data_IF_983370040883
#
_entry.id   IF_983370040883
#
_cell.length_a   1.000
_cell.length_b   1.000
_cell.length_c   1.000
_cell.angle_alpha   90.00
_cell.angle_beta   90.00
_cell.angle_gamma   90.00
#
_symmetry.space_group_name_H-M   'P 1'
#
loop_
_entity.id
_entity.type
_entity.pdbx_description
1 polymer ?
#
# COMPACT_ATOMS: atom_id res chain seq x y z
N UNK A 1 -12.87 -5.10 4.63
CA UNK A 1 -13.65 -3.57 4.37
C UNK A 1 -13.47 -3.34 2.56
N UNK A 2 -12.54 -3.87 2.10
CA UNK A 2 -11.94 -3.45 0.93
C UNK A 2 -12.57 -3.99 -0.49
N UNK A 3 -13.40 -5.41 -0.07
CA UNK A 3 -14.40 -6.39 -0.75
C UNK A 3 -15.92 -5.13 -1.38
N UNK A 4 -16.25 -4.30 -0.57
CA UNK A 4 -17.35 -3.42 -1.06
C UNK A 4 -17.57 -1.87 -1.98
N UNK A 5 -16.45 -1.36 -1.96
CA UNK A 5 -16.16 -0.51 -3.19
C UNK A 5 -16.41 -0.92 -5.01
N UNK A 6 -15.28 -2.44 -4.31
CA UNK A 6 -15.49 -2.67 -6.10
C UNK A 6 -17.06 -3.39 -6.58
N UNK A 7 -18.02 -3.84 -5.62
CA UNK A 7 -19.28 -4.39 -6.56
C UNK A 7 -20.78 -2.86 -6.32
N UNK A 8 -20.57 -2.22 -5.65
CA UNK A 8 -21.35 -1.15 -4.88
C UNK A 8 -21.81 -0.05 -5.90
N UNK A 9 -20.81 0.38 -6.25
CA UNK A 9 -20.86 1.95 -7.04
C UNK A 9 -20.75 1.51 -8.84
N UNK A 10 -20.59 0.40 -9.45
CA UNK A 10 -20.51 0.04 -10.73
C UNK A 10 -21.42 -0.52 -11.19
N UNK A 11 -22.46 -1.34 -11.03
CA UNK A 11 -23.56 -1.20 -10.99
C UNK A 11 -24.90 -0.42 -10.55
N UNK A 12 -25.17 -0.49 -12.17
CA UNK A 12 -26.66 0.50 -11.78
C UNK A 12 -27.75 0.26 -10.69
N UNK A 13 -27.78 -1.19 -10.62
CA UNK A 13 -28.77 -1.26 -9.29
C UNK A 13 -28.30 -1.25 -8.25
N UNK A 14 -26.96 -1.67 -7.78
CA UNK A 14 -26.74 -1.42 -6.36
C UNK A 14 -26.31 0.21 -6.00
N UNK A 15 -25.91 1.45 -7.23
CA UNK A 15 -26.30 2.46 -7.20
C UNK A 15 -27.73 2.95 -6.83
N UNK A 16 -28.30 2.41 -7.75
CA UNK A 16 -30.10 2.88 -7.27
C UNK A 16 -30.42 2.42 -5.62
N UNK A 17 -29.97 1.08 -5.71
CA UNK A 17 -30.72 0.70 -4.05
C UNK A 17 -29.69 0.99 -2.97
N UNK A 18 -28.51 1.79 -3.16
CA UNK A 18 -28.07 2.73 -2.64
C UNK A 18 -29.03 4.33 -2.03
N UNK A 19 -29.30 4.97 -3.66
CA UNK A 19 -30.13 6.03 -3.52
C UNK A 19 -31.12 5.70 -2.74
N UNK A 20 -31.91 4.80 -2.81
CA UNK A 20 -33.50 4.33 -2.45
C UNK A 20 -33.19 4.39 -1.12
N UNK A 21 -32.25 3.29 -0.41
CA UNK A 21 -31.61 3.00 1.17
C UNK A 21 -31.42 4.39 1.91
N UNK A 22 -31.06 5.71 0.98
CA UNK A 22 -30.44 6.87 1.47
C UNK A 22 -31.37 7.34 1.63
N UNK A 23 -32.88 7.72 0.42
CA UNK A 23 -33.82 8.48 0.39
C UNK A 23 -34.80 7.82 1.63
N UNK A 24 -35.10 6.44 2.09
CA UNK A 24 -36.15 5.69 2.92
C UNK A 24 -35.57 6.42 4.12
N UNK A 25 -34.23 6.61 4.61
CA UNK A 25 -34.01 6.64 6.16
C UNK A 25 -33.95 8.55 5.73
N UNK A 26 -33.87 9.18 4.84
CA UNK A 26 -34.61 10.82 5.10
C UNK A 26 -35.94 10.97 4.80
N UNK A 27 -37.20 10.08 3.99
CA UNK A 27 -38.56 9.89 4.58
C UNK A 27 -39.27 9.36 5.90
N UNK A 28 -38.58 8.01 6.09
CA UNK A 28 -39.19 7.67 7.62
C UNK A 28 -38.55 8.60 8.99
N UNK A 29 -40.13 8.16 9.63
CA UNK A 29 -39.80 9.05 11.07
C UNK A 29 -38.97 8.76 12.37
N UNK A 30 -38.46 7.40 11.53
CA UNK A 30 -37.93 6.44 12.53
C UNK A 30 -36.96 6.47 12.79
N UNK A 31 -35.97 7.85 12.34
CA UNK A 31 -34.29 8.33 12.40
C UNK A 31 -34.31 9.33 13.08
N UNK A 32 -33.02 9.19 13.94
CA UNK A 32 -32.53 10.63 14.10
C UNK A 32 -32.23 11.55 13.15
N UNK A 33 -32.03 12.94 13.87
CA UNK A 33 -32.26 14.26 13.35
C UNK A 33 -30.86 14.11 12.42
N UNK A 34 -29.63 13.58 13.01
CA UNK A 34 -28.50 12.91 12.57
C UNK A 34 -28.34 12.76 11.17
N UNK A 35 -28.92 11.38 11.42
CA UNK A 35 -28.96 10.19 10.44
C UNK A 35 -29.79 11.23 8.83
N UNK A 36 -30.99 11.28 9.66
CA UNK A 36 -31.48 12.42 8.09
C UNK A 36 -31.01 13.04 7.57
N UNK A 37 -30.13 14.27 8.34
CA UNK A 37 -29.50 15.35 7.62
C UNK A 37 -28.22 14.81 6.92
N UNK A 38 -27.68 13.66 7.04
CA UNK A 38 -26.63 13.13 6.96
C UNK A 38 -26.84 12.17 5.58
N UNK A 39 -27.68 11.61 5.66
CA UNK A 39 -28.39 10.87 4.33
C UNK A 39 -29.02 11.88 3.44
N UNK A 40 -29.84 13.13 3.87
CA UNK A 40 -30.07 13.96 2.76
C UNK A 40 -28.89 14.56 2.73
N UNK A 41 -27.33 15.02 2.93
CA UNK A 41 -26.03 15.39 2.39
C UNK A 41 -25.77 14.27 1.09
N UNK A 42 -25.97 12.98 1.45
CA UNK A 42 -25.72 12.18 0.54
C UNK A 42 -26.00 11.87 -0.84
N UNK A 43 -27.20 12.27 -0.53
CA UNK A 43 -28.31 11.82 -1.09
C UNK A 43 -28.28 13.48 -2.64
N UNK A 44 -27.90 14.17 -1.61
CA UNK A 44 -27.44 15.30 -2.63
C UNK A 44 -26.03 15.02 -3.39
N UNK A 45 -25.02 14.04 -3.17
CA UNK A 45 -23.73 14.53 -3.62
C UNK A 45 -24.50 12.97 -4.58
N UNK A 46 -24.82 11.96 -4.39
CA UNK A 46 -25.10 11.21 -5.42
C UNK A 46 -25.76 11.58 -6.27
N UNK A 47 -26.35 12.84 -6.31
CA UNK A 47 -27.21 13.47 -7.30
C UNK A 47 -26.51 14.85 -8.57
N UNK A 48 -25.29 14.75 -8.03
CA UNK A 48 -23.96 16.04 -7.91
C UNK A 48 -23.66 15.27 -9.19
N UNK A 49 -23.56 16.08 -10.56
CA UNK A 49 -22.69 15.89 -12.04
C UNK A 49 -21.52 15.59 -11.87
N UNK A 50 -20.85 16.13 -11.11
CA UNK A 50 -19.38 16.12 -10.77
C UNK A 50 -18.53 14.63 -10.28
N UNK A 51 -19.62 14.92 -9.08
CA UNK A 51 -19.59 13.24 -8.60
C UNK A 51 -19.75 12.19 -9.38
N UNK A 52 -20.84 12.26 -9.62
CA UNK A 52 -21.13 10.99 -10.07
C UNK A 52 -20.16 10.94 -11.51
N UNK A 53 -19.65 11.67 -12.60
CA UNK A 53 -19.12 11.36 -13.53
C UNK A 53 -17.71 10.74 -12.77
N UNK A 54 -17.24 11.65 -11.59
CA UNK A 54 -15.69 11.23 -11.10
C UNK A 54 -15.91 9.67 -10.73
N UNK A 55 -16.88 9.44 -10.62
CA UNK A 55 -17.41 7.86 -9.72
C UNK A 55 -17.02 7.28 -10.73
N UNK A 56 -17.74 7.43 -12.30
CA UNK A 56 -17.70 6.63 -13.43
C UNK A 56 -15.60 6.31 -13.96
N UNK A 57 -15.20 7.43 -13.62
CA UNK A 57 -13.62 7.69 -14.06
C UNK A 57 -12.89 6.93 -13.00
N UNK A 58 -13.15 6.86 -11.61
CA UNK A 58 -12.47 6.26 -11.21
C UNK A 58 -12.70 4.76 -10.66
N UNK A 59 -14.23 4.62 -11.12
CA UNK A 59 -14.25 3.28 -11.69
C UNK A 59 -14.12 2.26 -11.93
N UNK A 60 -13.74 3.36 -13.17
CA UNK A 60 -12.39 2.36 -14.61
C UNK A 60 -11.18 2.65 -14.24
N UNK A 61 -10.77 3.62 -13.49
CA UNK A 61 -9.32 3.41 -13.23
C UNK A 61 -8.87 2.64 -12.23
N UNK A 62 -10.13 2.43 -11.03
CA UNK A 62 -9.70 0.81 -10.17
C UNK A 62 -10.04 0.10 -10.36
N UNK A 63 -10.35 -0.35 -11.37
CA UNK A 63 -10.62 -1.85 -11.67
C UNK A 63 -9.22 -2.53 -12.62
N UNK A 64 -8.29 -1.38 -12.93
CA UNK A 64 -7.29 -1.47 -13.30
C UNK A 64 -6.14 -1.41 -12.25
N UNK A 65 -6.18 -0.47 -11.80
CA UNK A 65 -5.07 -0.36 -10.74
C UNK A 65 -5.57 -1.81 -9.30
N UNK A 66 -6.40 -2.00 -9.13
CA UNK A 66 -6.89 -2.71 -8.01
C UNK A 66 -6.54 -4.00 -8.56
N UNK A 67 -6.64 -4.87 -9.75
CA UNK A 67 -6.01 -5.84 -10.60
C UNK A 67 -4.24 -6.34 -9.53
N UNK A 68 -3.90 -5.11 -10.29
CA UNK A 68 -2.35 -4.84 -10.38
C UNK A 68 -1.87 -5.15 -8.63
N UNK A 69 -2.17 -4.04 -7.99
CA UNK A 69 -2.67 -3.69 -6.55
C UNK A 69 -2.44 -5.30 -5.68
N UNK A 70 -3.23 -6.08 -5.99
CA UNK A 70 -3.45 -7.62 -5.28
C UNK A 70 -2.33 -8.57 -5.93
N UNK A 71 -2.47 -8.45 -7.48
CA UNK A 71 -1.24 -9.34 -8.05
C UNK A 71 0.03 -9.37 -7.17
N UNK A 72 0.48 -7.54 -7.30
CA UNK A 72 2.44 -7.57 -6.90
C UNK A 72 1.64 -7.56 -5.06
N UNK A 73 1.02 -7.55 -4.45
CA UNK A 73 0.88 -7.29 -2.88
C UNK A 73 0.93 -9.44 -2.75
N UNK A 74 0.81 -10.67 -3.71
CA UNK A 74 0.23 -11.48 -3.66
C UNK A 74 2.15 -12.37 -3.91
N UNK A 75 2.79 -12.06 -4.97
CA UNK A 75 3.31 -11.92 -5.90
C UNK A 75 4.68 -11.52 -5.92
N UNK A 76 5.18 -10.42 -5.46
CA UNK A 76 6.14 -9.39 -5.17
C UNK A 76 7.79 -10.05 -5.34
N UNK A 77 7.63 -10.99 -4.39
CA UNK A 77 8.68 -11.57 -3.81
C UNK A 77 8.93 -13.25 -4.19
N UNK A 78 7.65 -13.73 -5.05
CA UNK A 78 7.94 -15.22 -5.44
C UNK A 78 8.17 -15.03 -7.02
N UNK A 79 7.68 -14.00 -7.46
CA UNK A 79 7.77 -13.90 -9.15
C UNK A 79 7.18 -12.70 -9.51
N UNK A 80 8.91 -11.76 -9.51
CA UNK A 80 8.59 -10.67 -10.12
C UNK A 80 8.48 -10.62 -11.77
N UNK A 81 9.12 -11.34 -12.43
CA UNK A 81 8.62 -11.59 -13.80
C UNK A 81 7.13 -11.44 -14.54
N UNK A 82 6.58 -12.04 -13.65
CA UNK A 82 5.33 -12.52 -13.65
C UNK A 82 4.51 -11.08 -13.44
N UNK A 83 4.96 -10.08 -12.99
CA UNK A 83 4.30 -8.76 -12.10
C UNK A 83 4.94 -8.21 -13.13
N UNK A 84 6.31 -7.66 -13.98
CA UNK A 84 6.11 -6.83 -14.94
C UNK A 84 5.28 -6.84 -16.25
N UNK A 85 4.56 -7.88 -16.43
CA UNK A 85 3.98 -7.83 -17.90
C UNK A 85 2.49 -7.31 -17.13
N UNK A 86 1.83 -7.64 -16.04
CA UNK A 86 0.80 -7.04 -15.32
C UNK A 86 1.13 -5.43 -15.38
N UNK A 87 2.63 -4.75 -14.58
CA UNK A 87 2.87 -3.32 -14.68
C UNK A 87 2.13 -2.69 -16.07
N UNK A 88 3.10 -3.14 -17.44
CA UNK A 88 2.93 -2.85 -18.43
C UNK A 88 1.77 -3.00 -18.60
N UNK A 89 0.56 -3.96 -19.09
CA UNK A 89 -0.80 -4.09 -18.93
C UNK A 89 -1.68 -3.02 -18.50
N UNK A 90 -1.46 -2.67 -17.68
CA UNK A 90 -1.78 -1.41 -16.59
C UNK A 90 -1.13 -0.30 -17.11
N UNK A 91 -0.41 0.14 -17.49
CA UNK A 91 0.36 0.96 -18.83
C UNK A 91 -0.46 1.46 -20.01
N UNK A 92 -0.67 0.19 -20.67
CA UNK A 92 -1.52 0.17 -21.62
C UNK A 92 -3.01 0.33 -21.12
N UNK A 93 -4.04 0.03 -20.57
CA UNK A 93 -4.91 0.03 -19.73
C UNK A 93 -5.15 1.62 -19.96
N UNK A 94 -4.44 2.14 -19.34
CA UNK A 94 -4.72 3.66 -18.49
C UNK A 94 -4.51 4.42 -20.13
N UNK A 95 -3.52 4.02 -20.59
CA UNK A 95 -2.87 4.99 -21.81
C UNK A 95 -4.46 4.86 -22.80
N UNK A 96 -4.83 3.35 -22.88
CA UNK A 96 -6.15 2.99 -23.38
C UNK A 96 -7.51 4.45 -22.88
N UNK A 97 -7.67 3.94 -21.99
CA UNK A 97 -8.68 4.61 -21.38
C UNK A 97 -8.43 6.30 -21.42
N UNK A 98 -7.50 7.00 -21.80
CA UNK A 98 -6.95 8.27 -22.17
C UNK A 98 -7.51 8.11 -23.49
N UNK A 99 -8.14 7.25 -24.36
CA UNK A 99 -8.52 7.64 -25.31
C UNK A 99 -9.47 8.79 -25.69
N UNK A 100 -9.72 9.76 -26.98
CA UNK A 100 -11.09 10.88 -26.77
C UNK A 100 -12.99 9.79 -26.83
N UNK A 101 -12.31 8.35 -27.18
CA UNK A 101 -13.63 7.63 -27.24
C UNK A 101 -13.84 7.64 -25.48
N UNK A 102 -13.26 7.41 -25.39
CA UNK A 102 -13.69 6.60 -23.43
C UNK A 102 -13.72 7.84 -22.41
N UNK A 103 -13.21 8.86 -22.89
CA UNK A 103 -13.24 10.10 -22.19
C UNK A 103 -14.44 10.92 -22.35
N UNK A 104 -15.08 10.82 -23.47
CA UNK A 104 -15.81 11.44 -24.26
C UNK A 104 -17.62 10.17 -23.59
N UNK A 105 -17.31 9.13 -23.57
CA UNK A 105 -18.21 8.34 -23.33
C UNK A 105 -19.06 8.77 -21.94
N UNK A 106 -17.63 9.04 -20.74
CA UNK A 106 -17.79 9.12 -19.37
C UNK A 106 -18.99 9.73 -19.01
N UNK A 107 -19.34 10.86 -19.56
CA UNK A 107 -20.48 11.48 -19.18
C UNK A 107 -21.78 10.80 -19.38
N UNK A 108 -21.64 10.28 -20.90
CA UNK A 108 -22.81 9.51 -21.36
C UNK A 108 -23.15 8.43 -20.38
N UNK A 109 -22.17 7.49 -19.78
CA UNK A 109 -22.05 6.09 -18.78
C UNK A 109 -22.70 6.78 -17.46
N UNK A 110 -22.43 8.18 -16.92
CA UNK A 110 -22.86 8.81 -16.02
C UNK A 110 -24.17 9.09 -15.64
N UNK A 111 -24.78 9.47 -16.91
CA UNK A 111 -26.41 9.94 -17.47
C UNK A 111 -26.54 8.67 -17.38
N UNK A 112 -26.61 7.32 -17.88
CA UNK A 112 -26.58 5.93 -17.63
C UNK A 112 -26.75 5.66 -16.60
N UNK A 113 -25.81 5.68 -15.59
CA UNK A 113 -25.79 5.49 -14.08
C UNK A 113 -26.74 6.52 -13.49
N UNK A 114 -27.14 7.99 -13.54
CA UNK A 114 -27.89 8.54 -13.17
C UNK A 114 -28.83 9.32 -14.29
N UNK A 115 -30.15 8.81 -14.27
CA UNK A 115 -30.86 9.75 -15.47
C UNK A 115 -31.00 11.03 -15.04
N UNK A 116 -31.18 11.59 -14.24
CA UNK A 116 -31.59 13.18 -13.87
C UNK A 116 -30.41 13.86 -14.45
N UNK A 117 -29.41 13.26 -14.64
CA UNK A 117 -28.59 14.04 -15.11
C UNK A 117 -28.40 14.93 -16.46
N UNK A 118 -28.08 15.92 -16.78
CA UNK A 118 -27.47 16.80 -17.52
C UNK A 118 -26.05 17.24 -17.69
N UNK A 119 -25.34 17.22 -19.19
CA UNK A 119 -23.91 17.78 -19.17
C UNK A 119 -24.06 18.87 -20.41
N UNK A 120 -24.00 20.22 -20.04
CA UNK A 120 -23.93 21.49 -20.71
C UNK A 120 -23.02 21.08 -21.40
N UNK A 121 -22.52 21.61 -22.53
CA UNK A 121 -21.33 21.27 -23.75
C UNK A 121 -20.09 22.12 -23.33
N UNK A 122 -20.16 23.06 -22.30
CA UNK A 122 -18.98 23.70 -21.73
C UNK A 122 -18.77 23.01 -20.27
N UNK A 123 -19.91 22.29 -20.15
CA UNK A 123 -19.29 21.17 -18.45
C UNK A 123 -18.42 19.86 -19.22
N UNK A 124 -18.90 19.78 -20.02
CA UNK A 124 -18.47 18.53 -20.29
C UNK A 124 -16.91 18.30 -21.04
N UNK A 125 -16.78 19.72 -21.67
CA UNK A 125 -15.35 20.08 -22.16
C UNK A 125 -14.75 20.25 -20.91
N UNK A 126 -14.80 20.63 -19.96
CA UNK A 126 -14.02 21.45 -18.79
C UNK A 126 -13.76 19.71 -18.02
N UNK A 127 -14.79 19.05 -17.91
CA UNK A 127 -15.08 17.15 -17.27
C UNK A 127 -13.59 17.14 -18.34
N UNK A 128 -13.40 16.98 -19.81
CA UNK A 128 -13.14 16.45 -20.41
C UNK A 128 -11.18 16.79 -20.36
N UNK A 129 -10.99 17.84 -20.10
CA UNK A 129 -10.01 18.45 -19.68
C UNK A 129 -9.25 18.20 -18.26
N UNK A 130 -10.22 18.02 -17.08
CA UNK A 130 -9.85 17.44 -15.97
C UNK A 130 -9.76 16.25 -15.70
N UNK A 131 -10.05 15.10 -16.54
CA UNK A 131 -9.59 13.91 -16.86
C UNK A 131 -8.50 13.66 -17.50
N UNK A 132 -8.17 14.14 -19.10
CA UNK A 132 -6.33 14.25 -19.04
C UNK A 132 -5.50 14.35 -18.63
N UNK A 133 -5.83 15.68 -17.39
CA UNK A 133 -4.92 15.86 -16.15
C UNK A 133 -4.25 15.21 -15.85
N UNK A 134 -6.11 14.01 -15.00
CA UNK A 134 -5.81 13.39 -13.99
C UNK A 134 -5.48 11.76 -14.62
N UNK A 135 -5.36 10.99 -15.97
CA UNK A 135 -4.93 10.25 -16.67
C UNK A 135 -3.67 10.49 -16.90
N UNK A 136 -3.50 11.83 -17.47
CA UNK A 136 -1.66 11.90 -17.73
C UNK A 136 -1.11 11.68 -16.51
N UNK A 137 -1.55 12.41 -14.93
CA UNK A 137 -0.40 12.22 -13.94
C UNK A 137 -0.60 11.20 -13.27
N UNK A 138 -1.49 9.85 -13.32
CA UNK A 138 -1.36 8.53 -13.06
C UNK A 138 -0.96 8.10 -13.95
N UNK A 139 -0.84 7.73 -15.77
CA UNK A 139 0.37 7.47 -16.61
C UNK A 139 1.84 7.89 -16.19
N UNK A 140 1.86 8.64 -15.58
CA UNK A 140 3.65 9.86 -15.29
C UNK A 140 4.08 9.27 -14.19
N UNK A 141 2.70 9.08 -12.93
CA UNK A 141 3.54 8.73 -12.02
C UNK A 141 3.72 6.80 -11.84
N UNK A 142 3.00 5.57 -12.27
CA UNK A 142 3.23 4.65 -12.83
C UNK A 142 4.52 4.48 -13.10
N UNK A 143 5.05 5.25 -14.32
CA UNK A 143 6.09 5.54 -14.76
C UNK A 143 7.20 5.61 -14.49
N UNK A 144 7.38 6.21 -13.34
CA UNK A 144 7.99 6.62 -12.38
C UNK A 144 8.10 5.79 -11.39
N UNK A 145 6.88 5.48 -10.83
CA UNK A 145 6.95 4.49 -9.69
C UNK A 145 7.98 2.71 -10.01
N UNK A 146 7.71 2.37 -11.16
CA UNK A 146 7.50 1.13 -11.64
C UNK A 146 9.01 1.52 -12.64
N UNK A 147 9.75 2.56 -13.01
CA UNK A 147 10.57 2.39 -13.93
C UNK A 147 11.93 1.23 -13.51
N UNK A 148 12.03 1.42 -12.21
CA UNK A 148 13.54 0.53 -11.63
C UNK A 148 12.69 -0.90 -11.31
N UNK A 149 11.40 -1.30 -11.70
CA UNK A 149 11.12 -2.66 -11.09
C UNK A 149 12.35 -3.77 -11.75
N UNK A 150 12.23 -3.74 -12.81
CA UNK A 150 13.19 -4.21 -14.01
C UNK A 150 14.63 -4.91 -13.15
N UNK A 151 14.52 -4.16 -13.03
CA UNK A 151 16.50 -4.32 -12.18
C UNK A 151 15.87 -5.14 -10.80
N UNK A 152 15.13 -5.36 -10.14
CA UNK A 152 14.57 -6.30 -9.12
C UNK A 152 14.66 -7.42 -9.12
N UNK A 153 14.66 -8.39 -10.50
CA UNK A 153 14.90 -9.26 -11.17
C UNK A 153 15.88 -10.40 -10.14
N UNK A 154 16.93 -9.52 -9.50
CA UNK A 154 17.46 -10.41 -8.64
C UNK A 154 17.11 -11.09 -7.55
N UNK A 155 15.75 -10.37 -7.15
CA UNK A 155 15.36 -10.44 -6.27
C UNK A 155 14.95 -12.76 -5.87
N UNK A 156 14.58 -12.95 -7.41
CA UNK A 156 14.60 -14.36 -7.76
C UNK A 156 15.73 -15.02 -7.43
N UNK A 157 16.67 -14.79 -7.16
CA UNK A 157 18.06 -15.84 -6.75
C UNK A 157 17.28 -16.18 -5.61
N UNK A 158 16.97 -16.14 -4.61
CA UNK A 158 16.11 -16.12 -2.79
C UNK A 158 15.05 -16.79 -3.48
N UNK A 159 14.80 -16.80 -4.21
CA UNK A 159 13.10 -17.40 -4.88
C UNK A 159 12.80 -19.51 -4.13
N UNK A 160 12.32 -19.53 -2.71
CA UNK A 160 12.44 -21.41 -2.16
C UNK A 160 12.08 -21.83 -3.33
N UNK A 161 11.36 -21.43 -4.30
CA UNK A 161 10.12 -22.59 -5.69
C UNK A 161 11.26 -22.70 -6.48
N UNK A 162 11.96 -22.00 -6.69
CA UNK A 162 13.06 -21.95 -7.86
C UNK A 162 14.28 -22.51 -7.39
N UNK A 163 14.77 -22.94 -5.97
CA UNK A 163 15.55 -22.96 -5.90
C UNK A 163 16.28 -24.85 -6.46
N UNK A 164 15.22 -25.64 -6.31
CA UNK A 164 15.48 -27.09 -7.50
C UNK A 164 15.74 -26.63 -8.57
N UNK A 165 15.90 -25.65 -9.52
CA UNK A 165 16.00 -25.16 -10.67
C UNK A 165 17.05 -25.02 -10.97
N UNK A 166 17.64 -23.72 -9.84
CA UNK A 166 18.90 -23.21 -9.50
C UNK A 166 19.87 -24.47 -9.52
N UNK A 167 19.49 -25.60 -8.34
CA UNK A 167 20.83 -26.56 -8.38
C UNK A 167 21.35 -27.29 -9.63
N UNK A 168 20.06 -27.18 -10.78
CA UNK A 168 20.54 -27.41 -11.97
C UNK A 168 20.83 -27.13 -12.91
N UNK A 169 20.87 -25.60 -12.31
CA UNK A 169 20.95 -24.50 -13.43
C UNK A 169 21.01 -23.19 -12.51
N UNK A 170 22.42 -22.95 -12.27
CA UNK A 170 22.45 -21.79 -11.36
C UNK A 170 22.11 -20.02 -12.44
N UNK A 171 21.50 -19.28 -11.50
CA UNK A 171 21.09 -18.58 -12.03
C UNK A 171 21.95 -17.08 -12.75
N UNK A 172 22.88 -17.22 -13.32
CA UNK A 172 24.13 -16.03 -14.09
C UNK A 172 23.01 -15.10 -14.11
N UNK A 173 22.48 -14.87 -14.75
CA UNK A 173 22.23 -13.60 -15.45
C UNK A 173 21.76 -12.82 -14.19
N UNK A 174 20.87 -13.40 -13.47
CA UNK A 174 20.25 -12.33 -12.28
C UNK A 174 21.55 -12.03 -11.16
N UNK A 175 22.26 -13.00 -10.86
CA UNK A 175 23.52 -12.80 -9.82
C UNK A 175 24.28 -11.63 -10.56
N UNK A 176 24.28 -11.71 -12.14
CA UNK A 176 25.73 -10.15 -12.60
C UNK A 176 24.44 -9.37 -12.56
N UNK A 177 23.19 -9.56 -12.60
CA UNK A 177 22.57 -8.21 -12.10
C UNK A 177 22.80 -7.25 -11.04
N UNK A 178 22.13 -8.85 -9.86
CA UNK A 178 22.23 -7.83 -8.38
C UNK A 178 24.07 -7.59 -8.32
N UNK A 179 25.13 -8.19 -8.62
CA UNK A 179 26.54 -7.35 -8.45
C UNK A 179 26.92 -6.26 -9.55
N UNK A 180 26.16 -5.89 -10.44
CA UNK A 180 26.40 -4.38 -11.01
C UNK A 180 25.52 -3.38 -10.11
N UNK A 181 24.39 -4.20 -10.04
CA UNK A 181 23.42 -3.03 -9.09
C UNK A 181 23.91 -2.35 -7.37
N UNK A 182 24.81 -3.68 -6.66
CA UNK A 182 24.90 -3.31 -5.38
C UNK A 182 26.49 -3.47 -5.84
N UNK A 183 27.91 -2.67 -6.50
CA UNK A 183 29.06 -3.06 -6.75
C UNK A 183 29.88 -3.08 -5.22
N UNK A 184 30.50 -4.11 -4.80
CA UNK A 184 31.58 -4.14 -3.67
C UNK A 184 30.70 -4.16 -2.59
N UNK A 185 29.45 -4.71 -2.22
CA UNK A 185 28.69 -5.11 -1.28
C UNK A 185 28.86 -6.88 -0.79
N UNK A 186 28.70 -7.34 -2.40
CA UNK A 186 29.39 -8.88 -1.51
C UNK A 186 30.28 -9.44 -1.99
N UNK A 187 31.03 -10.18 -2.07
CA UNK A 187 31.72 -11.19 -2.18
C UNK A 187 31.13 -12.05 -3.50
N UNK A 188 31.63 -12.24 -4.33
CA UNK A 188 31.08 -13.07 -5.71
C UNK A 188 30.90 -14.34 -5.80
N UNK A 189 32.27 -14.73 -5.27
CA UNK A 189 32.79 -16.23 -5.17
C UNK A 189 32.21 -16.86 -4.10
N UNK A 190 32.38 -16.38 -2.61
CA UNK A 190 32.06 -16.29 -1.37
C UNK A 190 30.35 -16.82 -1.58
N UNK A 191 29.43 -15.31 -2.31
CA UNK A 191 28.30 -15.41 -2.41
C UNK A 191 27.42 -17.04 -3.48
N UNK A 192 28.28 -17.18 -4.20
CA UNK A 192 28.03 -18.06 -5.52
C UNK A 192 27.93 -19.95 -4.67
N UNK A 193 29.26 -19.51 -3.63
CA UNK A 193 29.28 -21.20 -2.93
C UNK A 193 28.05 -21.29 -2.23
N UNK A 194 28.19 -20.25 -0.76
CA UNK A 194 26.96 -20.39 -0.04
C UNK A 194 25.05 -20.53 -0.61
N UNK A 195 25.20 -19.73 -1.46
CA UNK A 195 23.48 -20.25 -2.23
C UNK A 195 23.65 -21.53 -3.20
N UNK A 196 24.81 -22.15 -4.03
CA UNK A 196 24.98 -23.40 -4.51
C UNK A 196 24.22 -24.73 -2.95
N UNK A 197 24.83 -24.55 -1.90
CA UNK A 197 24.96 -24.80 -0.85
C UNK A 197 23.32 -24.82 -0.52
N UNK A 198 22.87 -23.99 0.01
CA UNK A 198 21.58 -23.60 -0.04
C UNK A 198 20.14 -23.96 -1.07
N UNK A 199 20.69 -24.27 -2.33
CA UNK A 199 20.04 -24.79 -3.56
C UNK A 199 19.89 -26.13 -3.05
N UNK A 200 21.28 -26.94 -2.39
CA UNK A 200 20.80 -28.18 -2.78
C UNK A 200 20.07 -29.17 -1.30
N UNK A 201 20.62 -28.56 0.08
CA UNK A 201 19.67 -28.75 1.13
C UNK A 201 18.13 -27.87 1.39
N UNK A 202 17.43 -29.21 0.68
CA UNK A 202 15.85 -28.74 0.76
C UNK A 202 15.72 -28.95 1.94
N UNK A 203 16.05 -29.03 3.43
CA UNK A 203 15.67 -28.51 4.28
C UNK A 203 15.50 -26.63 4.46
N UNK A 204 16.48 -25.92 3.21
CA UNK A 204 16.97 -24.87 3.69
C UNK A 204 15.74 -24.05 2.59
N UNK A 205 14.52 -24.73 1.91
CA UNK A 205 14.10 -24.41 0.95
C UNK A 205 12.85 -23.57 1.75
N UNK A 206 12.69 -22.74 1.95
CA UNK A 206 12.25 -21.37 3.10
C UNK A 206 12.10 -20.11 2.19
N UNK A 207 11.22 -19.64 2.40
CA UNK A 207 10.84 -18.17 2.01
C UNK A 207 11.98 -17.29 2.83
N UNK A 208 12.73 -16.05 2.22
CA UNK A 208 13.57 -15.27 2.59
C UNK A 208 13.42 -14.49 4.29
N UNK A 209 12.51 -14.32 4.55
CA UNK A 209 12.33 -14.34 6.30
C UNK A 209 12.76 -15.22 6.86
N UNK A 210 11.96 -16.68 6.74
CA UNK A 210 12.06 -17.71 7.50
C UNK A 210 14.01 -18.32 7.22
N UNK A 211 14.42 -17.73 6.08
CA UNK A 211 15.26 -18.68 5.98
C UNK A 211 16.24 -17.58 6.38
N UNK A 212 16.84 -16.33 6.56
CA UNK A 212 17.37 -15.77 7.64
C UNK A 212 16.95 -15.66 9.13
N UNK A 213 15.22 -15.78 9.42
CA UNK A 213 14.90 -16.57 10.93
C UNK A 213 16.10 -17.67 11.31
N UNK A 214 15.98 -18.81 10.31
CA UNK A 214 16.51 -19.79 10.85
C UNK A 214 17.95 -19.74 10.44
N UNK A 215 18.88 -18.83 9.97
CA UNK A 215 20.11 -18.64 10.22
C UNK A 215 20.47 -17.78 11.10
N UNK A 216 19.70 -17.16 11.86
CA UNK A 216 19.81 -16.22 12.53
C UNK A 216 19.98 -17.04 13.91
N UNK A 217 18.49 -17.57 14.08
CA UNK A 217 18.53 -18.83 15.24
C UNK A 217 19.68 -19.96 15.00
N UNK A 218 20.32 -20.25 14.49
CA UNK A 218 21.16 -21.38 14.27
C UNK A 218 22.23 -20.91 14.75
N UNK A 219 23.11 -19.61 14.61
CA UNK A 219 24.13 -18.92 14.31
C UNK A 219 25.19 -19.50 12.91
N UNK A 220 24.01 -19.27 11.90
CA UNK A 220 24.67 -19.34 11.17
C UNK A 220 25.46 -18.40 9.92
N UNK A 221 24.69 -17.23 10.15
CA UNK A 221 24.69 -15.78 10.01
C UNK A 221 25.78 -15.24 9.83
N UNK A 222 27.22 -15.45 10.36
CA UNK A 222 28.36 -14.43 11.01
C UNK A 222 29.28 -15.60 9.88
N UNK A 223 29.45 -16.76 10.47
CA UNK A 223 30.75 -17.56 9.68
C UNK A 223 30.41 -18.32 8.85
N UNK A 224 29.50 -19.09 8.31
CA UNK A 224 29.09 -19.70 7.51
C UNK A 224 27.95 -19.13 6.05
N UNK A 225 27.05 -18.56 6.57
CA UNK A 225 26.48 -17.62 5.39
C UNK A 225 26.24 -16.29 5.65
N UNK A 226 26.94 -15.55 5.93
CA UNK A 226 26.95 -14.11 5.49
C UNK A 226 27.21 -13.34 4.21
N UNK A 227 27.20 -13.74 3.30
CA UNK A 227 26.90 -13.33 2.08
C UNK A 227 25.24 -13.24 1.66
N UNK A 228 24.60 -14.77 2.09
CA UNK A 228 23.48 -15.04 1.77
C UNK A 228 22.49 -14.23 2.86
N UNK A 229 23.05 -14.23 4.21
CA UNK A 229 22.02 -13.54 5.38
C UNK A 229 22.08 -11.93 4.96
N UNK A 230 23.23 -11.41 4.13
CA UNK A 230 23.56 -10.11 3.75
C UNK A 230 22.31 -10.09 2.60
N UNK A 231 21.72 -10.60 1.78
CA UNK A 231 21.17 -10.93 0.91
C UNK A 231 19.91 -10.79 1.55
N UNK A 232 19.68 -11.71 2.11
CA UNK A 232 18.26 -11.86 2.58
C UNK A 232 17.45 -10.84 3.10
N UNK A 233 18.69 -9.94 3.63
CA UNK A 233 18.54 -8.50 4.36
C UNK A 233 17.88 -7.86 3.14
N UNK A 234 18.85 -7.43 2.10
CA UNK A 234 18.56 -6.98 1.28
C UNK A 234 16.93 -7.05 0.67
N UNK A 235 17.13 -8.39 0.41
CA UNK A 235 15.54 -8.09 0.00
C UNK A 235 14.87 -7.95 0.34
N UNK A 236 14.61 -8.44 2.19
CA UNK A 236 13.53 -7.89 3.27
C UNK A 236 13.37 -6.26 2.99
N UNK A 237 14.46 -5.35 2.90
CA UNK A 237 14.41 -4.38 2.83
C UNK A 237 13.90 -3.56 1.79
N UNK A 238 13.82 -4.33 0.66
CA UNK A 238 12.90 -3.38 -0.54
C UNK A 238 11.73 -3.64 -0.42
N UNK A 239 11.34 -2.51 -0.53
CA UNK A 239 9.84 -2.17 -0.37
C UNK A 239 8.86 -2.75 -1.93
N UNK A 240 9.29 -4.05 -2.04
CA UNK A 240 8.87 -4.72 -3.24
C UNK A 240 7.48 -4.61 -3.38
N UNK A 241 6.32 -4.67 -2.28
CA UNK A 241 4.99 -4.18 -1.95
C UNK A 241 4.75 -3.38 -1.28
N UNK A 242 3.46 -2.38 -1.56
CA UNK A 242 2.38 -1.61 -0.91
C UNK A 242 2.58 -2.01 0.33
N UNK A 243 2.06 -3.27 0.80
CA UNK A 243 1.41 -4.27 1.87
C UNK A 243 2.14 -3.46 3.05
N UNK A 244 3.83 -3.19 3.46
CA UNK A 244 4.66 -2.68 4.33
C UNK A 244 3.91 -1.05 4.17
N UNK A 245 3.36 -0.27 3.26
CA UNK A 245 3.32 0.91 3.44
C UNK A 245 1.63 0.60 4.11
N UNK A 246 0.94 -0.05 4.05
CA UNK A 246 -0.50 -0.17 4.58
C UNK A 246 -0.19 -0.49 5.95
N UNK A 247 0.55 -1.40 6.58
CA UNK A 247 0.24 -1.95 7.70
C UNK A 247 1.39 -0.75 8.60
N UNK A 248 1.83 0.09 8.23
CA UNK A 248 2.16 1.21 8.82
C UNK A 248 1.36 2.25 8.95
N UNK A 249 0.48 2.14 7.89
CA UNK A 249 -0.62 3.28 7.49
C UNK A 249 -1.87 3.00 8.41
N UNK A 250 -2.35 1.83 8.39
CA UNK A 250 -2.92 1.15 8.93
C UNK A 250 -3.01 1.54 10.93
N UNK A 251 -2.09 1.65 11.65
CA UNK A 251 -1.44 1.32 12.77
C UNK A 251 -1.52 3.47 12.64
N UNK A 252 -1.01 3.80 11.73
CA UNK A 252 -1.37 5.66 12.04
C UNK A 252 -2.51 5.96 11.61
N UNK A 253 -3.65 4.89 11.69
CA UNK A 253 -4.89 5.32 11.56
C UNK A 253 -5.59 5.12 12.74
N UNK A 254 -5.36 3.57 13.47
CA UNK A 254 -5.95 3.34 14.70
C UNK A 254 -5.28 4.75 15.63
N UNK A 255 -4.13 5.08 15.22
CA UNK A 255 -3.88 6.37 16.55
C UNK A 255 -4.51 7.11 16.31
N UNK A 256 -4.50 7.62 15.10
CA UNK A 256 -5.47 9.12 14.60
C UNK A 256 -7.04 9.29 15.16
N UNK A 257 -7.70 7.50 14.69
CA UNK A 257 -9.22 7.40 15.38
C UNK A 257 -9.35 7.39 17.40
N UNK A 258 -8.28 6.97 17.48
CA UNK A 258 -7.87 6.82 18.84
C UNK A 258 -7.71 8.40 19.44
N UNK A 259 -7.64 9.24 18.83
CA UNK A 259 -7.24 10.57 19.54
C UNK A 259 -7.96 11.84 19.43
N UNK A 260 -8.45 11.15 17.85
CA UNK A 260 -9.64 12.18 17.46
C UNK A 260 -9.61 13.74 17.45
N UNK A 261 -8.55 14.13 18.00
CA UNK A 261 -7.75 15.46 18.26
C UNK A 261 -7.20 16.09 17.05
N UNK A 262 -7.49 17.31 16.22
CA UNK A 262 -6.52 17.76 15.42
C UNK A 262 -5.22 17.98 16.05
N UNK A 263 -3.91 17.40 15.77
CA UNK A 263 -3.02 16.89 16.12
C UNK A 263 -1.73 17.13 15.03
N UNK A 264 -0.72 17.93 15.33
CA UNK A 264 0.59 18.51 14.42
C UNK A 264 0.89 17.09 13.64
N UNK A 265 1.37 17.12 12.78
CA UNK A 265 2.13 16.39 11.73
C UNK A 265 3.65 15.56 12.85
N UNK A 266 4.28 16.16 14.07
CA UNK A 266 5.65 16.02 14.62
C UNK A 266 4.75 15.07 15.37
N UNK A 267 3.96 15.12 16.45
CA UNK A 267 3.36 14.56 17.73
C UNK A 267 2.87 13.28 16.99
N UNK A 268 2.43 13.33 15.97
CA UNK A 268 1.67 12.19 15.59
C UNK A 268 2.76 10.83 14.61
N UNK A 269 3.69 11.40 13.97
CA UNK A 269 4.96 10.74 13.70
C UNK A 269 5.70 9.91 14.80
N UNK A 270 5.90 10.48 15.65
CA UNK A 270 6.81 10.64 16.91
C UNK A 270 5.85 9.79 17.65
N UNK A 271 4.15 9.51 17.61
CA UNK A 271 3.23 8.72 18.50
C UNK A 271 3.14 7.28 17.38
N UNK A 272 3.20 7.61 16.10
CA UNK A 272 3.56 6.07 15.42
C UNK A 272 4.58 5.36 15.38
N UNK A 273 5.97 5.85 15.61
CA UNK A 273 7.19 5.07 15.78
C UNK A 273 6.83 4.94 17.07
N UNK A 274 6.83 4.79 18.55
CA UNK A 274 6.15 4.30 19.90
C UNK A 274 5.45 3.30 19.93
N UNK A 275 3.96 3.60 18.54
CA UNK A 275 3.23 2.31 18.81
C UNK A 275 3.42 0.97 17.55
N UNK A 276 5.08 1.60 16.55
CA UNK A 276 5.82 0.32 15.56
C UNK A 276 6.57 -0.11 16.66
N UNK A 277 7.16 0.54 17.78
CA UNK A 277 8.50 -0.01 18.43
C UNK A 277 7.52 -0.35 19.93
N UNK A 278 6.42 -0.58 20.31
CA UNK A 278 5.51 -0.70 21.16
C UNK A 278 6.01 -1.71 21.92
N UNK A 279 6.95 -2.85 21.28
CA UNK A 279 7.69 -4.12 22.00
C UNK A 279 8.97 -3.92 22.66
N UNK A 280 9.90 -3.19 21.84
CA UNK A 280 11.09 -2.29 22.19
C UNK A 280 11.02 -1.69 23.37
N UNK A 281 9.92 -0.62 23.32
CA UNK A 281 9.53 -0.37 24.64
C UNK A 281 9.00 -0.86 25.80
N UNK A 282 8.62 -1.80 25.34
CA UNK A 282 7.97 -2.95 26.46
C UNK A 282 9.44 -3.37 27.49
N UNK A 283 10.12 -3.77 26.48
CA UNK A 283 11.76 -4.09 27.10
C UNK A 283 12.36 -3.17 27.14
N UNK A 284 12.73 -2.17 26.97
CA UNK A 284 13.32 -0.60 27.52
C UNK A 284 12.88 -0.54 28.74
N UNK A 285 10.78 -0.57 29.07
CA UNK A 285 11.00 -0.15 29.93
C UNK A 285 10.87 -0.56 31.25
N UNK A 286 11.54 -2.35 30.95
CA UNK A 286 11.49 -2.98 32.12
C UNK A 286 12.78 -2.95 33.13
N UNK A 287 14.19 -1.90 32.37
CA UNK A 287 15.08 -1.10 33.17
C UNK A 287 14.62 -0.16 33.31
N UNK A 288 14.63 0.03 35.15
CA UNK A 288 14.07 1.90 35.76
C UNK A 288 14.61 2.29 35.58
N UNK A 289 16.39 2.52 34.89
CA UNK A 289 17.28 3.80 34.76
C UNK A 289 16.16 3.85 33.02
N UNK A 290 16.03 3.71 32.44
CA UNK A 290 15.51 4.46 31.33
C UNK A 290 14.37 4.96 31.82
N UNK A 291 12.98 4.63 32.74
CA UNK A 291 12.30 5.26 32.98
C UNK A 291 12.23 6.55 33.92
N UNK A 292 13.31 6.39 34.95
CA UNK A 292 13.95 7.24 35.41
C UNK A 292 14.10 8.41 34.78
N UNK A 293 15.39 8.42 33.66
CA UNK A 293 15.96 9.44 33.16
C UNK A 293 14.76 9.74 32.23
N UNK A 294 13.93 8.83 31.57
CA UNK A 294 12.45 9.98 31.00
C UNK A 294 11.78 11.01 31.26
N UNK A 295 11.53 10.41 32.87
CA UNK A 295 11.10 11.39 33.93
C UNK A 295 12.03 12.29 34.12
N UNK A 296 13.09 12.38 34.40
CA UNK A 296 13.91 13.75 34.84
C UNK A 296 13.70 14.75 33.42
N UNK A 297 13.87 13.74 31.86
CA UNK A 297 13.82 15.42 30.81
C UNK A 297 12.74 15.18 30.54
N UNK A 298 11.64 14.78 30.70
CA UNK A 298 10.11 15.42 30.96
C UNK A 298 10.15 16.24 32.47
N UNK A 299 11.06 16.38 33.46
CA UNK A 299 10.83 17.24 34.32
C UNK A 299 11.71 18.94 33.79
N UNK A 300 12.80 18.49 33.05
CA UNK A 300 13.10 19.87 33.08
C UNK A 300 12.76 20.59 31.34
N UNK A 301 11.84 20.01 31.11
CA UNK A 301 10.93 21.07 30.33
C UNK A 301 10.09 21.59 31.04
N UNK A 302 10.28 23.00 30.49
CA UNK A 302 9.88 24.09 31.08
C UNK A 302 8.23 24.25 30.29
N UNK A 303 8.46 23.93 29.25
CA UNK A 303 6.43 23.94 28.56
C UNK A 303 5.57 23.09 29.15
N UNK A 304 5.35 22.54 29.95
CA UNK A 304 4.67 21.61 30.83
C UNK A 304 3.31 22.16 30.88
N UNK A 305 2.51 21.87 29.54
CA UNK A 305 1.10 21.65 29.57
C UNK A 305 0.06 20.69 29.85
N UNK A 306 0.27 19.94 31.24
CA UNK A 306 -0.75 19.48 31.37
C UNK A 306 -0.68 19.99 33.46
N UNK A 307 -1.75 20.53 33.40
CA UNK A 307 -2.28 20.90 35.23
C UNK A 307 -2.94 19.73 35.63
N UNK A 308 -2.37 18.91 36.42
CA UNK A 308 -3.00 18.08 36.84
C UNK A 308 -3.40 18.54 38.58
N UNK A 309 -4.41 19.15 38.48
CA UNK A 309 -5.17 19.92 39.95
C UNK A 309 -5.95 18.54 40.18
N UNK A 310 -4.62 17.98 41.48
CA UNK A 310 -5.29 16.94 42.26
C UNK A 310 -6.60 17.35 43.75
N UNK A 311 -7.82 16.43 43.36
CA UNK A 311 -8.48 16.91 43.96
C UNK A 311 -8.21 16.57 45.58
N UNK A 312 -7.35 17.29 46.89
CA UNK A 312 -7.88 16.77 47.97
C UNK A 312 -9.39 16.08 48.71
N UNK A 313 -9.12 14.89 48.51
CA UNK A 313 -10.35 14.70 49.61
C UNK A 313 -9.79 14.56 51.12
#
# INVERSE_FOLDING_TARGET
MELSFKNCFYNKKTFLDLKNAVLNVTEEPVWDLISVCTASGLYDKLNDANFVYFLILFGKVFLYTDHVFNFLQLKSLSNIKSCIPEIQNLKKNLTDLRNDTNVNNCCDEAILLNNNLEYEDKKRNELRKITYDILDSLIVQINIRYEDFPKLEFVEIVNEKMFISYYTQFPEAKFIKLLQQYPNTFDADRLRNELAVIYVDDKKHLPPHELLDFMIKSDLHQDIYPQVTKLCQLVLTIPSTTASSERSMSTLKRIKTFLRNTMTNDRLSSLSSLAIEKNLLGDMAKDPTFVDNVIDEFADKKDRRIELVYKQI
#
